data_IF_234452575062
#
_entry.id   IF_234452575062
#
_cell.length_a   1.000
_cell.length_b   1.000
_cell.length_c   1.000
_cell.angle_alpha   90.00
_cell.angle_beta   90.00
_cell.angle_gamma   90.00
#
_symmetry.space_group_name_H-M   'P 1'
#
loop_
_entity.id
_entity.type
_entity.pdbx_description
1 polymer ?
#
# COMPACT_ATOMS: atom_id res chain seq x y z
N UNK A 1 -41.04 -7.63 39.23
CA UNK A 1 -40.68 -6.40 38.11
C UNK A 1 -39.25 -6.86 37.38
N UNK A 2 -39.46 -7.34 36.51
CA UNK A 2 -37.84 -7.77 35.60
C UNK A 2 -37.79 -7.12 34.23
N UNK A 3 -36.67 -5.82 34.88
CA UNK A 3 -36.16 -4.36 34.02
C UNK A 3 -35.76 -4.62 32.78
N UNK A 4 -35.84 -3.86 32.09
CA UNK A 4 -35.80 -3.43 31.23
C UNK A 4 -34.15 -3.21 30.26
N UNK A 5 -33.03 -4.02 31.60
CA UNK A 5 -31.97 -5.08 31.29
C UNK A 5 -31.77 -6.06 30.36
N UNK A 6 -32.78 -6.67 30.55
CA UNK A 6 -33.35 -8.55 29.77
C UNK A 6 -33.23 -8.46 28.80
N UNK A 7 -34.16 -6.94 27.85
CA UNK A 7 -34.55 -6.70 26.68
C UNK A 7 -32.90 -5.89 25.72
N UNK A 8 -32.31 -5.04 26.75
CA UNK A 8 -31.31 -4.96 26.05
C UNK A 8 -30.04 -6.13 25.50
N UNK A 9 -30.12 -7.01 26.45
CA UNK A 9 -29.14 -8.22 26.60
C UNK A 9 -29.49 -9.05 25.25
N UNK A 10 -30.77 -9.18 25.12
CA UNK A 10 -31.22 -10.34 24.23
C UNK A 10 -31.22 -9.34 22.56
N UNK A 11 -31.40 -8.24 22.64
CA UNK A 11 -31.40 -7.41 21.59
C UNK A 11 -29.71 -7.64 21.02
N UNK A 12 -28.49 -7.24 22.04
CA UNK A 12 -27.67 -7.70 21.66
C UNK A 12 -26.91 -8.69 21.08
N UNK A 13 -27.27 -9.96 21.84
CA UNK A 13 -26.81 -11.70 21.15
C UNK A 13 -27.76 -11.42 19.92
N UNK A 14 -29.03 -11.11 19.72
CA UNK A 14 -29.33 -11.06 18.02
C UNK A 14 -28.48 -10.09 17.34
N UNK A 15 -27.90 -9.14 17.53
CA UNK A 15 -27.26 -8.17 16.53
C UNK A 15 -25.60 -8.78 16.16
N UNK A 16 -24.87 -9.69 17.43
CA UNK A 16 -23.83 -10.45 17.22
C UNK A 16 -24.44 -11.45 15.94
N UNK A 17 -25.37 -12.47 15.86
CA UNK A 17 -26.12 -13.35 15.27
C UNK A 17 -25.93 -12.91 13.90
N UNK A 18 -26.34 -11.77 13.98
CA UNK A 18 -26.51 -11.32 11.96
C UNK A 18 -25.33 -11.01 12.33
N UNK A 19 -24.54 -10.17 12.71
CA UNK A 19 -22.82 -9.72 12.66
C UNK A 19 -22.56 -10.85 11.73
N UNK A 20 -22.43 -11.90 12.48
CA UNK A 20 -21.43 -13.23 12.11
C UNK A 20 -22.59 -14.12 10.99
N UNK A 21 -23.56 -14.11 10.84
CA UNK A 21 -24.53 -14.29 10.10
C UNK A 21 -24.07 -13.80 8.62
N UNK A 22 -24.03 -12.37 8.77
CA UNK A 22 -23.38 -11.35 7.27
C UNK A 22 -22.00 -11.68 6.54
N UNK A 23 -21.14 -11.71 8.11
CA UNK A 23 -19.23 -12.02 7.94
C UNK A 23 -19.47 -13.72 7.46
N UNK A 24 -19.80 -14.35 7.81
CA UNK A 24 -19.95 -16.37 7.18
C UNK A 24 -20.74 -16.05 5.83
N UNK A 25 -21.33 -15.40 5.29
CA UNK A 25 -21.79 -14.96 3.62
C UNK A 25 -20.57 -14.31 3.70
N UNK A 26 -20.34 -13.52 3.44
CA UNK A 26 -19.28 -12.13 2.77
C UNK A 26 -18.00 -13.43 2.59
N UNK A 27 -17.93 -14.27 3.83
CA UNK A 27 -16.42 -14.87 3.35
C UNK A 27 -16.67 -16.45 2.34
N UNK A 28 -18.06 -16.77 2.68
CA UNK A 28 -18.18 -17.59 1.93
C UNK A 28 -18.59 -17.18 0.08
N UNK A 29 -18.83 -15.93 0.01
CA UNK A 29 -18.65 -15.42 -1.45
C UNK A 29 -17.50 -15.20 -2.23
N UNK A 30 -16.64 -14.48 -0.74
CA UNK A 30 -14.58 -14.27 -1.07
C UNK A 30 -13.94 -15.66 -1.12
N UNK A 31 -14.49 -15.93 -1.05
CA UNK A 31 -13.92 -18.06 -1.00
C UNK A 31 -13.92 -19.08 -1.83
N UNK A 32 -14.38 -18.31 -2.82
CA UNK A 32 -15.36 -19.23 -4.46
C UNK A 32 -13.99 -19.25 -4.73
N UNK A 33 -13.06 -20.41 -4.72
CA UNK A 33 -12.51 -21.17 -6.21
C UNK A 33 -12.81 -20.83 -7.53
N UNK A 34 -11.43 -20.72 -8.51
CA UNK A 34 -11.26 -20.76 -9.81
C UNK A 34 -12.01 -21.82 -10.43
N UNK A 35 -12.96 -21.51 -11.50
CA UNK A 35 -13.59 -22.70 -12.38
C UNK A 35 -12.47 -22.93 -13.37
N UNK A 36 -11.23 -22.90 -13.57
CA UNK A 36 -10.15 -23.76 -14.46
C UNK A 36 -10.21 -24.85 -14.80
N UNK A 37 -10.03 -24.96 -15.71
CA UNK A 37 -10.65 -26.58 -16.46
C UNK A 37 -9.17 -27.06 -17.07
N UNK A 38 -7.72 -26.48 -17.20
CA UNK A 38 -6.45 -27.65 -17.17
C UNK A 38 -5.84 -27.82 -15.82
N UNK A 39 -6.45 -27.41 -14.58
CA UNK A 39 -5.94 -28.02 -13.23
C UNK A 39 -6.81 -27.38 -12.25
N UNK A 40 -7.07 -27.96 -10.66
CA UNK A 40 -7.61 -27.55 -9.81
C UNK A 40 -6.53 -25.92 -9.10
N UNK A 41 -7.09 -24.96 -9.59
CA UNK A 41 -6.97 -23.61 -9.70
C UNK A 41 -7.31 -22.89 -7.91
N UNK A 42 -6.25 -22.70 -7.02
CA UNK A 42 -7.18 -22.33 -5.81
C UNK A 42 -7.22 -21.24 -5.18
N UNK A 43 -7.05 -20.37 -6.23
CA UNK A 43 -6.87 -18.40 -6.21
C UNK A 43 -8.47 -17.87 -5.89
N UNK A 44 -8.60 -17.61 -5.15
CA UNK A 44 -10.22 -16.89 -5.27
C UNK A 44 -10.46 -16.33 -6.70
N UNK A 45 -12.06 -16.31 -6.64
CA UNK A 45 -12.66 -15.73 -7.96
C UNK A 45 -12.86 -14.36 -8.01
N UNK A 46 -12.85 -13.14 -8.97
CA UNK A 46 -12.95 -12.47 -9.11
C UNK A 46 -14.75 -11.69 -8.96
N UNK A 47 -15.08 -10.89 -7.68
CA UNK A 47 -16.17 -10.98 -7.08
C UNK A 47 -17.71 -10.48 -8.33
N UNK A 48 -18.14 -11.76 -8.62
CA UNK A 48 -19.19 -11.91 -9.31
C UNK A 48 -19.07 -12.97 -11.26
N UNK A 49 -17.71 -13.72 -11.06
CA UNK A 49 -17.36 -14.57 -12.16
C UNK A 49 -16.97 -15.57 -11.63
N UNK A 50 -16.48 -16.15 -12.65
CA UNK A 50 -16.17 -17.78 -11.57
C UNK A 50 -15.01 -18.31 -12.07
N UNK A 51 -14.35 -17.03 -12.32
CA UNK A 51 -12.29 -17.32 -12.66
C UNK A 51 -11.59 -16.25 -11.65
N UNK A 52 -10.77 -16.42 -11.31
CA UNK A 52 -9.49 -16.01 -10.58
C UNK A 52 -8.69 -14.58 -11.63
N UNK A 53 -8.26 -13.74 -10.98
CA UNK A 53 -7.50 -12.83 -11.30
C UNK A 53 -6.32 -13.24 -12.63
N UNK A 54 -6.14 -14.66 -12.50
CA UNK A 54 -4.98 -15.45 -14.08
C UNK A 54 -5.56 -15.35 -14.93
N UNK A 55 -7.12 -16.20 -14.64
CA UNK A 55 -7.75 -17.10 -15.88
C UNK A 55 -9.51 -16.47 -15.81
N UNK A 56 -9.20 -14.88 -15.41
CA UNK A 56 -10.14 -14.35 -16.15
C UNK A 56 -10.59 -14.11 -17.44
N UNK A 57 -9.66 -14.04 -18.13
CA UNK A 57 -9.85 -14.09 -19.76
C UNK A 57 -10.33 -15.00 -20.28
N UNK A 58 -10.43 -16.52 -19.28
CA UNK A 58 -10.96 -17.70 -20.13
C UNK A 58 -12.66 -17.05 -20.27
N UNK A 59 -13.36 -16.42 -19.41
CA UNK A 59 -14.34 -15.76 -19.29
C UNK A 59 -14.15 -14.61 -20.43
N UNK A 60 -15.60 -15.22 -21.58
CA UNK A 60 -15.60 -13.55 -22.85
C UNK A 60 -16.65 -13.16 -22.42
N UNK A 61 -17.37 -13.06 -20.89
CA UNK A 61 -18.35 -12.30 -20.97
C UNK A 61 -17.46 -11.19 -19.75
N UNK A 62 -16.34 -11.00 -19.27
CA UNK A 62 -15.61 -10.36 -18.26
C UNK A 62 -15.01 -9.14 -19.35
N UNK A 63 -15.09 -8.16 -18.47
CA UNK A 63 -14.68 -6.68 -19.47
C UNK A 63 -12.95 -6.63 -18.92
N UNK A 64 -12.53 -7.75 -19.31
CA UNK A 64 -10.97 -7.98 -19.29
C UNK A 64 -10.62 -8.60 -20.92
N UNK A 65 -9.24 -8.00 -21.09
CA UNK A 65 -8.69 -8.53 -22.23
C UNK A 65 -6.99 -8.76 -22.38
N UNK A 66 -6.44 -9.52 -22.91
CA UNK A 66 -4.64 -9.49 -22.22
C UNK A 66 -4.11 -7.80 -22.87
N UNK A 67 -3.22 -7.98 -21.51
CA UNK A 67 -2.85 -6.38 -21.91
C UNK A 67 -1.95 -5.91 -23.05
N UNK A 68 -1.99 -4.82 -23.55
CA UNK A 68 -1.12 -4.24 -24.56
C UNK A 68 0.29 -3.93 -24.19
N UNK A 69 0.72 -4.23 -23.09
CA UNK A 69 2.16 -3.73 -22.98
C UNK A 69 3.00 -5.20 -23.99
N UNK A 70 3.97 -4.77 -24.31
CA UNK A 70 4.96 -5.61 -25.27
C UNK A 70 6.28 -5.57 -24.80
N UNK A 71 6.74 -6.99 -24.44
CA UNK A 71 7.89 -6.72 -23.84
C UNK A 71 9.40 -6.60 -24.89
N UNK A 72 10.12 -6.11 -24.62
CA UNK A 72 11.41 -6.17 -25.36
C UNK A 72 12.24 -7.26 -26.21
N UNK A 73 11.12 -9.19 -26.03
CA UNK A 73 11.50 -10.06 -26.43
C UNK A 73 10.19 -9.76 -27.70
N UNK A 74 8.99 -8.79 -27.92
CA UNK A 74 8.36 -8.84 -28.68
C UNK A 74 6.82 -9.48 -28.13
N UNK A 75 7.13 -10.25 -27.05
CA UNK A 75 6.03 -10.99 -26.26
C UNK A 75 4.64 -10.38 -25.82
N UNK A 76 3.68 -10.67 -25.24
CA UNK A 76 2.29 -9.76 -24.73
C UNK A 76 2.59 -10.07 -23.66
N UNK A 77 2.40 -8.94 -22.33
CA UNK A 77 2.16 -9.59 -21.45
C UNK A 77 0.89 -10.02 -21.24
N UNK A 78 1.01 -11.89 -20.31
CA UNK A 78 -0.29 -12.25 -20.31
C UNK A 78 -1.43 -11.96 -19.26
N UNK A 79 -1.08 -10.76 -18.81
CA UNK A 79 -2.04 -10.22 -17.22
C UNK A 79 -2.83 -9.46 -18.05
N UNK A 80 -4.00 -9.77 -17.20
CA UNK A 80 -5.47 -9.05 -17.41
C UNK A 80 -5.50 -7.82 -17.62
N UNK A 81 -5.97 -6.90 -18.75
CA UNK A 81 -6.26 -5.62 -18.43
C UNK A 81 -7.75 -5.26 -18.33
N UNK A 82 -8.25 -4.44 -17.84
CA UNK A 82 -9.36 -3.72 -17.50
C UNK A 82 -9.73 -3.53 -19.29
N UNK A 83 -11.05 -4.10 -19.80
CA UNK A 83 -11.45 -4.09 -21.21
C UNK A 83 -12.07 -2.05 -21.25
N UNK A 84 -12.05 -1.23 -22.08
CA UNK A 84 -12.68 0.25 -22.01
C UNK A 84 -13.77 -0.34 -22.37
N UNK A 85 -14.09 -0.43 -20.98
CA UNK A 85 -15.96 0.47 -20.61
C UNK A 85 -15.92 1.45 -21.43
N UNK A 86 -16.88 1.99 -22.61
CA UNK A 86 -17.30 3.69 -22.64
C UNK A 86 -17.44 4.55 -21.59
N UNK A 87 -16.99 4.14 -20.54
CA UNK A 87 -16.91 5.36 -19.47
C UNK A 87 -15.56 6.36 -19.93
N UNK A 88 -16.17 7.52 -20.32
CA UNK A 88 -15.70 9.18 -20.66
C UNK A 88 -14.40 9.37 -19.56
N UNK A 89 -14.78 8.77 -18.55
CA UNK A 89 -13.15 9.74 -17.48
C UNK A 89 -12.02 8.87 -17.94
N UNK A 90 -11.96 7.75 -18.14
CA UNK A 90 -10.03 7.29 -17.97
C UNK A 90 -9.30 7.75 -18.93
N UNK A 91 -8.33 7.77 -18.59
CA UNK A 91 -7.32 8.63 -19.61
C UNK A 91 -6.64 7.35 -21.01
N UNK A 92 -7.40 8.22 -22.12
CA UNK A 92 -7.45 7.19 -23.14
C UNK A 92 -6.05 6.51 -23.55
N UNK A 93 -5.03 7.01 -23.15
CA UNK A 93 -3.74 6.25 -23.07
C UNK A 93 -3.34 4.95 -22.14
N UNK A 94 -3.68 4.85 -21.34
CA UNK A 94 -3.15 4.48 -20.26
C UNK A 94 -4.23 2.73 -20.35
N UNK A 95 -5.48 2.66 -21.38
CA UNK A 95 -6.78 1.80 -21.64
C UNK A 95 -5.57 0.50 -21.93
N UNK A 96 -6.38 -0.66 -21.59
CA UNK A 96 -5.66 -1.52 -22.32
C UNK A 96 -4.18 -2.26 -21.94
N UNK A 97 -3.57 -1.48 -20.48
CA UNK A 97 -2.67 -1.87 -19.82
C UNK A 97 -3.25 -2.89 -18.54
N UNK A 98 -1.89 -3.93 -17.85
CA UNK A 98 -2.94 -4.51 -16.93
C UNK A 98 -2.42 -3.55 -15.06
N UNK A 99 -2.68 -3.68 -14.34
CA UNK A 99 -2.36 -3.14 -13.28
C UNK A 99 -0.77 -2.88 -12.78
N UNK A 100 -0.03 -3.83 -12.61
CA UNK A 100 1.27 -2.98 -13.03
C UNK A 100 1.94 -2.18 -14.11
N UNK A 101 1.52 -2.13 -15.38
CA UNK A 101 2.37 -1.74 -16.58
C UNK A 101 1.03 -0.52 -16.31
N UNK A 102 -0.02 -0.23 -16.32
CA UNK A 102 -1.13 1.04 -15.97
C UNK A 102 0.19 2.10 -14.90
N UNK A 103 0.73 1.12 -13.64
CA UNK A 103 1.37 1.99 -12.77
C UNK A 103 2.74 2.42 -13.43
N UNK A 104 3.60 1.56 -14.13
CA UNK A 104 4.59 1.91 -15.29
C UNK A 104 4.41 3.53 -15.58
N UNK A 105 3.38 2.87 -16.51
CA UNK A 105 2.93 3.98 -17.78
C UNK A 105 2.73 5.22 -16.70
N UNK A 106 1.90 5.28 -15.79
CA UNK A 106 1.66 6.83 -14.68
C UNK A 106 3.02 7.06 -14.10
N UNK A 107 4.05 6.57 -13.64
CA UNK A 107 4.90 6.88 -12.99
C UNK A 107 5.96 7.33 -13.64
N UNK A 108 6.00 6.48 -15.10
CA UNK A 108 6.80 7.29 -15.91
C UNK A 108 6.34 8.80 -16.62
N UNK A 109 4.88 8.92 -16.84
CA UNK A 109 4.62 10.26 -17.08
C UNK A 109 4.69 10.98 -15.85
N UNK A 110 4.87 10.85 -14.83
CA UNK A 110 4.97 11.87 -13.60
C UNK A 110 6.54 12.11 -13.36
N UNK A 111 7.41 11.08 -13.80
CA UNK A 111 8.99 11.40 -13.93
C UNK A 111 9.20 12.35 -15.42
N UNK A 112 8.55 11.70 -16.39
CA UNK A 112 9.10 12.89 -17.38
C UNK A 112 8.39 14.53 -17.61
N UNK A 113 7.32 14.11 -16.14
CA UNK A 113 6.60 15.97 -16.26
C UNK A 113 7.29 16.96 -14.83
N UNK A 114 8.28 15.86 -13.99
CA UNK A 114 8.68 16.63 -13.22
C UNK A 114 10.36 17.30 -13.76
N UNK A 115 10.32 18.61 -12.62
CA UNK A 115 11.38 18.94 -12.91
C UNK A 115 12.37 18.28 -12.88
N UNK A 116 13.52 18.92 -12.91
CA UNK A 116 15.06 18.60 -13.05
C UNK A 116 15.21 18.26 -11.57
N UNK A 117 15.67 16.98 -11.02
CA UNK A 117 15.55 17.00 -9.50
C UNK A 117 17.20 18.16 -9.13
N UNK A 118 16.67 18.53 -8.04
CA UNK A 118 17.21 20.27 -7.40
C UNK A 118 18.66 19.48 -7.52
N UNK A 119 19.37 20.63 -7.84
CA UNK A 119 21.23 20.90 -7.89
C UNK A 119 20.96 20.26 -6.71
N UNK A 120 22.01 19.77 -5.80
CA UNK A 120 22.84 20.10 -4.79
C UNK A 120 23.52 21.24 -4.51
N UNK A 121 22.97 22.38 -4.07
CA UNK A 121 23.78 23.68 -3.98
C UNK A 121 24.00 23.05 -2.35
N UNK A 122 25.49 24.10 -1.87
CA UNK A 122 25.53 24.38 -0.43
C UNK A 122 24.68 24.18 0.42
N UNK A 123 23.74 25.47 0.30
CA UNK A 123 22.51 25.53 0.99
C UNK A 123 21.15 24.51 1.34
N UNK A 124 21.35 23.98 0.33
CA UNK A 124 20.15 22.71 0.35
C UNK A 124 21.44 21.34 0.98
N UNK A 125 22.39 21.55 0.95
CA UNK A 125 23.39 20.56 2.39
C UNK A 125 23.15 20.98 3.75
N UNK A 126 23.29 22.14 3.44
CA UNK A 126 23.26 22.65 4.69
C UNK A 126 21.81 22.96 5.60
N UNK A 127 20.88 23.11 4.65
CA UNK A 127 19.27 22.87 5.23
C UNK A 127 18.47 21.24 5.66
N UNK A 128 19.74 20.36 4.91
CA UNK A 128 19.67 18.82 5.05
C UNK A 128 20.62 18.92 6.51
N UNK A 129 21.54 19.42 7.00
CA UNK A 129 22.27 19.07 8.17
C UNK A 129 21.57 19.60 9.10
N UNK A 130 20.74 20.91 9.05
CA UNK A 130 19.95 21.66 10.23
C UNK A 130 19.59 21.30 11.77
N UNK A 131 19.19 19.92 11.23
CA UNK A 131 18.58 19.07 12.19
C UNK A 131 19.65 18.00 13.35
N UNK A 132 21.14 18.44 12.60
CA UNK A 132 22.10 18.24 13.02
C UNK A 132 22.79 19.14 14.14
N UNK A 133 22.40 20.79 14.00
CA UNK A 133 22.42 21.61 14.74
C UNK A 133 21.61 21.82 16.06
N UNK A 134 22.42 21.20 16.99
CA UNK A 134 22.13 21.26 18.42
C UNK A 134 22.23 22.96 19.16
N UNK A 135 20.80 23.75 19.05
CA UNK A 135 21.50 25.24 19.70
C UNK A 135 21.92 24.81 21.23
N UNK A 136 23.04 25.23 21.66
CA UNK A 136 23.62 25.13 22.56
C UNK A 136 22.44 25.79 23.56
N UNK A 137 22.39 24.77 24.73
CA UNK A 137 21.44 25.32 26.01
C UNK A 137 22.15 26.39 26.23
N UNK A 138 21.89 27.27 27.08
CA UNK A 138 22.19 28.62 27.31
C UNK A 138 22.81 28.29 28.65
N UNK A 139 24.01 27.71 29.34
CA UNK A 139 24.47 27.75 30.85
C UNK A 139 24.37 28.92 31.87
N UNK A 140 22.80 28.67 32.29
CA UNK A 140 22.62 29.48 33.34
C UNK A 140 23.37 29.83 33.95
N UNK A 141 24.13 30.64 34.22
CA UNK A 141 25.47 31.23 35.16
C UNK A 141 24.31 31.82 36.26
N UNK A 142 23.91 31.33 37.18
CA UNK A 142 22.83 32.25 38.09
C UNK A 142 23.68 31.47 39.87
N UNK A 143 24.29 32.06 40.60
CA UNK A 143 24.88 32.04 41.55
C UNK A 143 23.88 31.01 42.58
N UNK A 144 24.32 30.01 43.39
CA UNK A 144 24.42 29.69 44.68
C UNK A 144 23.22 28.44 44.84
N UNK A 145 24.02 27.17 44.91
CA UNK A 145 23.85 26.14 45.84
C UNK A 145 22.66 25.29 45.60
N UNK A 146 22.55 24.01 45.12
CA UNK A 146 22.67 23.35 45.26
C UNK A 146 22.78 21.33 44.45
N UNK A 147 23.79 20.48 45.08
CA UNK A 147 24.24 19.72 44.06
C UNK A 147 23.28 18.50 43.92
N UNK A 148 22.88 18.68 42.11
CA UNK A 148 22.23 17.62 41.49
C UNK A 148 22.80 17.15 40.59
N UNK A 149 23.79 15.92 40.89
CA UNK A 149 24.75 15.12 39.94
C UNK A 149 23.70 14.67 38.89
N UNK A 150 23.47 15.19 37.62
CA UNK A 150 22.53 13.96 36.55
C UNK A 150 23.96 13.27 36.53
N UNK A 151 24.05 12.00 36.79
CA UNK A 151 24.46 10.80 36.11
C UNK A 151 24.88 11.22 34.90
N UNK A 152 26.43 11.28 34.29
CA UNK A 152 26.19 10.86 32.98
C UNK A 152 25.93 9.51 32.54
N UNK A 153 25.05 8.92 31.63
CA UNK A 153 25.10 7.99 30.73
C UNK A 153 25.51 7.68 30.02
N UNK A 154 27.24 6.79 30.27
CA UNK A 154 27.94 6.13 29.64
C UNK A 154 28.20 6.54 28.37
N UNK A 155 29.53 6.83 28.17
CA UNK A 155 30.27 7.27 26.95
C UNK A 155 30.49 5.26 26.08
N UNK A 156 29.27 5.03 25.44
CA UNK A 156 29.78 3.88 24.32
C UNK A 156 30.81 4.36 23.48
N UNK A 157 31.15 3.29 23.20
CA UNK A 157 32.35 3.99 22.11
C UNK A 157 31.40 4.58 20.59
N UNK A 158 32.00 5.52 20.25
CA UNK A 158 31.39 6.04 18.80
C UNK A 158 31.20 4.88 18.01
N UNK A 159 29.68 5.43 17.30
CA UNK A 159 29.33 3.88 16.09
C UNK A 159 30.96 4.72 15.13
N UNK A 160 31.37 3.13 15.13
CA UNK A 160 32.86 3.47 13.76
C UNK A 160 31.84 3.92 12.66
N UNK A 161 32.25 4.58 11.86
CA UNK A 161 31.81 4.79 10.47
C UNK A 161 32.20 3.20 9.68
N UNK A 162 31.49 3.08 9.00
CA UNK A 162 30.91 1.81 8.48
C UNK A 162 31.42 2.60 6.87
N UNK A 163 33.36 2.27 6.35
CA UNK A 163 33.02 2.70 5.08
C UNK A 163 32.19 1.86 3.63
N UNK A 164 31.44 2.87 3.17
CA UNK A 164 30.56 2.31 2.01
C UNK A 164 31.05 1.47 0.49
N UNK A 165 32.93 1.08 1.10
CA UNK A 165 33.34 0.85 -0.14
C UNK A 165 34.03 -0.16 -0.14
N UNK A 166 34.15 -1.08 0.51
CA UNK A 166 34.64 -2.41 1.31
C UNK A 166 33.73 -3.64 0.62
#
# INVERSE_FOLDING_TARGET
>A
MLGPLVLTISNHSNDEHLILFQLHKEIKWRSRVCAHRGYECTLPVVCGREYCPRHILEDPTAPYKQCLHTYSNGERCPLPAPAPQNTVHDNRKDQGLCFEHARAAMSARQRSGAPPPPVTTVETILHQLQHYVRPERPRTTSCASAVSVVSDPDDGPAPHPLDPFS
#
